data_IF_195797026108
#
_entry.id   IF_195797026108
#
_cell.length_a   1.000
_cell.length_b   1.000
_cell.length_c   1.000
_cell.angle_alpha   90.00
_cell.angle_beta   90.00
_cell.angle_gamma   90.00
#
_symmetry.space_group_name_H-M   'P 1'
#
loop_
_entity.id
_entity.type
_entity.pdbx_description
1 polymer ?
#
# COMPACT_ATOMS: atom_id res chain seq x y z
N UNK A 1 -0.96 -19.37 33.86
CA UNK A 1 -0.34 -18.67 32.44
C UNK A 1 -0.36 -19.38 31.46
N UNK A 2 -1.28 -19.00 30.73
CA UNK A 2 -1.79 -19.42 28.84
C UNK A 2 -0.16 -19.16 28.34
N UNK A 3 0.36 -19.94 27.56
CA UNK A 3 1.94 -19.32 26.90
C UNK A 3 1.38 -19.89 25.10
N UNK A 4 0.28 -19.49 24.62
CA UNK A 4 -0.15 -19.64 22.97
C UNK A 4 -1.29 -18.53 22.92
N UNK A 5 -0.83 -17.39 23.00
CA UNK A 5 -0.99 -16.52 22.48
C UNK A 5 -0.44 -15.66 21.48
N UNK A 6 0.27 -17.25 20.58
CA UNK A 6 1.23 -17.26 19.61
C UNK A 6 0.71 -15.95 19.15
N UNK A 7 1.21 -14.60 18.38
CA UNK A 7 1.35 -13.52 18.02
C UNK A 7 0.95 -13.70 17.28
N UNK A 8 0.55 -13.90 15.83
CA UNK A 8 -0.07 -14.18 14.82
C UNK A 8 0.04 -12.70 14.20
N UNK A 9 1.13 -13.17 13.06
CA UNK A 9 1.17 -11.39 12.71
C UNK A 9 1.15 -11.55 11.15
N UNK A 10 -0.08 -11.62 10.72
CA UNK A 10 0.07 -10.67 9.24
C UNK A 10 0.67 -9.91 8.41
N UNK A 11 0.48 -10.27 7.81
CA UNK A 11 1.28 -9.05 6.45
C UNK A 11 0.42 -9.35 5.06
N UNK A 12 -0.43 -7.66 4.91
CA UNK A 12 -0.86 -7.56 3.45
C UNK A 12 0.27 -6.90 2.60
N UNK A 13 0.04 -7.30 1.27
CA UNK A 13 0.41 -6.93 0.22
C UNK A 13 -0.76 -6.46 -1.06
N UNK A 14 -1.17 -5.62 -0.92
CA UNK A 14 -1.76 -4.92 -1.97
C UNK A 14 -1.14 -4.81 -3.43
N UNK A 15 -1.40 -5.09 -4.45
CA UNK A 15 -0.82 -4.78 -5.98
C UNK A 15 0.19 -6.09 -5.76
N UNK A 16 0.13 -7.03 -5.07
CA UNK A 16 0.87 -8.50 -4.42
C UNK A 16 1.62 -8.97 -5.89
N UNK A 17 0.48 -9.11 -7.09
CA UNK A 17 1.03 -9.73 -8.67
C UNK A 17 1.83 -8.57 -9.22
N UNK A 18 2.03 -7.48 -9.07
CA UNK A 18 2.77 -6.24 -9.32
C UNK A 18 4.12 -7.06 -9.24
N UNK A 19 5.40 -5.66 -10.16
CA UNK A 19 6.77 -5.53 -9.94
C UNK A 19 7.07 -5.81 -8.21
N UNK A 20 6.84 -4.72 -8.40
CA UNK A 20 7.07 -4.22 -6.92
C UNK A 20 6.81 -5.01 -5.83
N UNK A 21 5.26 -5.47 -5.51
CA UNK A 21 5.10 -6.57 -4.51
C UNK A 21 5.47 -8.20 -4.48
N UNK A 22 6.26 -8.64 -5.90
CA UNK A 22 6.54 -9.53 -6.06
C UNK A 22 8.00 -9.34 -5.54
N UNK A 23 8.94 -8.69 -5.38
CA UNK A 23 9.68 -8.39 -5.35
C UNK A 23 10.42 -8.43 -3.81
N UNK A 24 9.02 -7.17 -3.28
CA UNK A 24 8.84 -7.33 -1.76
C UNK A 24 8.37 -8.73 -0.68
N UNK A 25 7.31 -8.94 -1.37
CA UNK A 25 6.89 -10.59 -1.14
C UNK A 25 8.27 -11.59 -0.87
N UNK A 26 9.07 -11.61 -1.91
CA UNK A 26 10.36 -12.28 -1.86
C UNK A 26 10.90 -11.92 -0.92
N UNK A 27 11.48 -10.61 -0.67
CA UNK A 27 12.75 -10.16 0.08
C UNK A 27 12.20 -10.63 1.93
N UNK A 28 10.44 -10.40 1.89
CA UNK A 28 9.77 -10.61 3.15
C UNK A 28 10.28 -12.41 3.86
N UNK A 29 9.72 -13.18 2.59
CA UNK A 29 10.27 -14.48 2.55
C UNK A 29 11.85 -14.98 2.76
N UNK A 30 12.56 -14.39 2.40
CA UNK A 30 13.96 -14.56 2.78
C UNK A 30 14.71 -13.82 3.48
N UNK A 31 13.96 -12.96 4.57
CA UNK A 31 14.35 -12.08 5.17
C UNK A 31 14.13 -12.44 6.65
N UNK A 32 14.75 -12.09 8.11
CA UNK A 32 14.52 -12.66 9.09
C UNK A 32 13.15 -11.90 9.81
N UNK A 33 12.77 -11.09 9.13
CA UNK A 33 10.97 -10.39 9.51
C UNK A 33 9.97 -11.89 10.20
N UNK A 34 9.84 -11.53 11.67
CA UNK A 34 8.75 -12.41 11.93
C UNK A 34 7.73 -11.97 11.10
N UNK A 35 6.88 -13.26 10.92
CA UNK A 35 5.59 -12.98 10.67
C UNK A 35 4.60 -14.94 9.97
N UNK A 36 3.48 -14.76 10.69
CA UNK A 36 3.00 -16.20 10.47
C UNK A 36 1.98 -16.14 8.82
N UNK A 37 1.50 -14.97 8.76
CA UNK A 37 0.90 -15.08 6.99
C UNK A 37 1.34 -13.71 6.58
N UNK A 38 1.59 -13.97 4.94
CA UNK A 38 1.92 -13.07 3.95
C UNK A 38 1.12 -13.17 3.08
N UNK A 39 -0.33 -12.31 3.14
CA UNK A 39 -1.52 -12.17 2.25
C UNK A 39 -0.97 -11.25 1.15
N UNK A 40 -0.78 -11.87 -0.11
CA UNK A 40 -0.35 -11.23 -1.56
C UNK A 40 -1.93 -11.00 -2.26
N UNK A 41 -2.02 -9.79 -2.58
CA UNK A 41 -4.14 -9.57 -3.03
C UNK A 41 -3.70 -8.47 -4.22
N UNK A 42 -3.91 -8.87 -4.91
CA UNK A 42 -4.29 -8.24 -6.82
C UNK A 42 -5.35 -8.62 -7.36
N UNK A 43 -5.97 -7.64 -8.20
CA UNK A 43 -6.95 -7.49 -9.01
C UNK A 43 -7.07 -8.84 -10.24
N UNK A 44 -5.30 -9.31 -10.26
CA UNK A 44 -5.40 -10.62 -11.00
C UNK A 44 -4.35 -11.56 -10.15
N UNK A 45 -5.36 -12.47 -10.40
CA UNK A 45 -4.59 -13.94 -9.56
C UNK A 45 -2.93 -13.84 -9.16
N UNK A 46 -2.69 -13.34 -8.31
CA UNK A 46 -1.22 -13.26 -7.20
C UNK A 46 -0.72 -14.77 -7.63
N UNK A 47 0.49 -15.04 -7.71
CA UNK A 47 1.26 -16.09 -7.65
C UNK A 47 2.24 -16.21 -6.66
N UNK A 48 2.78 -16.84 -5.84
CA UNK A 48 3.48 -16.90 -4.65
C UNK A 48 5.44 -16.56 -5.36
N UNK A 49 6.16 -15.63 -4.90
CA UNK A 49 7.37 -15.86 -5.41
C UNK A 49 8.37 -16.85 -4.98
N UNK A 50 8.29 -17.81 -4.21
CA UNK A 50 8.61 -18.44 -3.73
C UNK A 50 7.39 -19.90 -2.87
N UNK A 51 8.06 -20.98 -2.54
CA UNK A 51 7.23 -22.32 -2.24
C UNK A 51 7.13 -21.86 -0.79
N UNK A 52 6.63 -21.36 -0.48
CA UNK A 52 6.44 -21.18 0.85
C UNK A 52 4.69 -20.97 1.68
N UNK A 53 4.46 -22.33 2.78
CA UNK A 53 3.20 -22.18 3.40
C UNK A 53 2.52 -20.93 4.09
N UNK A 54 2.95 -20.31 4.05
CA UNK A 54 2.68 -18.71 5.09
C UNK A 54 2.14 -18.22 4.00
N UNK A 55 1.88 -17.96 2.88
CA UNK A 55 2.15 -17.60 1.89
C UNK A 55 0.43 -17.79 1.23
N UNK A 56 -0.43 -16.77 1.43
CA UNK A 56 -2.14 -17.01 0.85
C UNK A 56 -2.09 -15.68 -0.64
N UNK A 57 -2.36 -16.48 -1.61
CA UNK A 57 -3.15 -15.35 -2.62
C UNK A 57 -4.32 -14.99 -3.07
N UNK A 58 -4.56 -13.81 -3.12
CA UNK A 58 -5.87 -13.64 -3.31
C UNK A 58 -6.30 -12.93 -4.36
N UNK A 59 -7.37 -13.65 -5.22
CA UNK A 59 -7.63 -12.17 -6.06
C UNK A 59 -8.97 -11.28 -5.47
N UNK A 60 -8.70 -10.19 -5.69
CA UNK A 60 -9.89 -8.90 -5.07
C UNK A 60 -9.43 -7.71 -5.79
N UNK A 61 -11.03 -7.46 -6.31
CA UNK A 61 -11.02 -6.15 -6.46
C UNK A 61 -10.74 -4.77 -5.40
N UNK A 62 -9.96 -4.27 -4.99
CA UNK A 62 -10.21 -3.31 -3.94
C UNK A 62 -10.95 -2.04 -3.62
N UNK A 63 -11.69 -1.75 -5.32
CA UNK A 63 -12.60 -1.04 -5.31
C UNK A 63 -13.96 -1.72 -4.91
N UNK A 64 -14.19 -2.54 -4.71
CA UNK A 64 -15.72 -2.94 -4.66
C UNK A 64 -15.74 -3.22 -2.41
N UNK A 65 -16.85 -2.63 -2.57
CA UNK A 65 -17.73 -2.30 -1.32
C UNK A 65 -16.98 -3.56 -0.45
N UNK A 66 -16.39 -3.47 1.00
CA UNK A 66 -16.34 -4.45 2.13
C UNK A 66 -15.09 -5.20 1.38
N UNK A 67 -14.19 -5.17 0.55
CA UNK A 67 -13.06 -6.17 0.45
C UNK A 67 -11.65 -5.50 1.51
N UNK A 68 -11.96 -4.40 1.53
CA UNK A 68 -10.61 -3.72 2.53
C UNK A 68 -10.92 -4.47 3.82
N UNK A 69 -12.31 -4.59 4.45
CA UNK A 69 -12.94 -4.64 5.90
C UNK A 69 -12.68 -6.27 5.75
N UNK A 70 -12.33 -7.08 4.81
CA UNK A 70 -12.36 -8.59 4.79
C UNK A 70 -11.13 -8.92 4.76
N UNK A 71 -10.64 -8.09 4.47
CA UNK A 71 -9.03 -8.35 4.19
C UNK A 71 -8.22 -8.26 5.85
N UNK A 72 -8.80 -6.74 6.37
CA UNK A 72 -7.69 -6.64 7.70
C UNK A 72 -8.57 -6.85 8.78
N UNK A 73 -7.55 -7.49 9.76
CA UNK A 73 -8.35 -8.11 11.27
C UNK A 73 -6.74 -7.49 12.26
N UNK A 74 -7.29 -8.24 13.28
CA UNK A 74 -6.75 -7.73 14.62
C UNK A 74 -5.46 -7.96 14.60
N UNK A 75 -5.21 -9.46 13.80
CA UNK A 75 -3.65 -9.86 13.39
C UNK A 75 -2.89 -9.26 12.09
N UNK A 76 -3.64 -8.62 11.86
CA UNK A 76 -2.55 -8.06 10.79
C UNK A 76 -1.48 -7.09 11.46
N UNK A 77 -0.76 -6.83 10.83
CA UNK A 77 0.72 -6.15 11.98
C UNK A 77 0.98 -4.84 10.78
N UNK A 78 1.29 -5.09 9.15
CA UNK A 78 1.21 -4.32 7.92
C UNK A 78 0.54 -4.79 7.10
N UNK A 79 0.43 -3.28 6.48
CA UNK A 79 -0.33 -3.44 4.84
C UNK A 79 0.95 -2.41 4.60
N UNK A 80 1.83 -3.34 3.00
CA UNK A 80 1.90 -2.83 2.31
C UNK A 80 1.20 -2.19 1.26
N UNK A 81 0.88 -1.32 0.74
CA UNK A 81 -0.34 -0.67 -0.38
C UNK A 81 0.30 -0.44 -1.32
N UNK A 82 0.14 -0.91 -2.20
CA UNK A 82 1.24 -1.05 -3.65
C UNK A 82 0.05 -1.08 -5.10
N UNK A 83 -1.20 -1.19 -4.75
CA UNK A 83 -1.77 -1.44 -5.84
C UNK A 83 -2.21 -0.02 -5.85
N UNK A 84 -2.09 0.42 -7.15
CA UNK A 84 -2.44 1.84 -8.21
C UNK A 84 -2.71 1.54 -9.56
N UNK A 85 -3.47 2.47 -10.46
CA UNK A 85 -3.18 2.21 -11.81
C UNK A 85 -1.79 3.77 -12.05
N UNK A 86 -1.18 3.35 -13.29
CA UNK A 86 -0.55 3.96 -13.33
C UNK A 86 -0.79 5.69 -13.87
N UNK A 87 -0.01 6.67 -13.95
CA UNK A 87 -0.08 7.96 -14.38
C UNK A 87 -0.65 8.23 -15.76
N UNK A 88 -0.15 7.61 -16.66
CA UNK A 88 -1.05 7.56 -18.13
C UNK A 88 -2.77 6.98 -18.10
N UNK A 89 -2.92 5.86 -17.35
CA UNK A 89 -3.98 5.13 -17.26
C UNK A 89 -5.36 6.48 -16.25
N UNK A 90 -4.26 7.06 -15.14
CA UNK A 90 -4.82 7.61 -14.87
C UNK A 90 -5.60 8.90 -15.03
N UNK A 91 -4.87 9.38 -16.13
CA UNK A 91 -5.14 10.67 -16.51
C UNK A 91 -5.76 10.53 -18.04
N UNK A 92 -6.17 9.02 -18.71
CA UNK A 92 -7.17 8.41 -19.72
C UNK A 92 -8.56 8.17 -18.92
N UNK A 93 -8.67 8.07 -17.99
CA UNK A 93 -9.66 7.38 -17.02
C UNK A 93 -9.99 7.90 -15.91
N UNK A 94 -9.67 8.90 -15.57
CA UNK A 94 -10.30 10.04 -14.28
C UNK A 94 -10.58 9.38 -13.29
N UNK A 95 -12.04 8.88 -13.35
CA UNK A 95 -13.03 8.32 -11.90
C UNK A 95 -12.19 6.75 -12.11
N UNK A 96 -11.93 6.06 -12.39
CA UNK A 96 -10.83 4.45 -12.40
C UNK A 96 -9.84 5.24 -11.65
N UNK A 97 -9.19 6.45 -11.73
CA UNK A 97 -7.59 6.93 -11.67
C UNK A 97 -8.29 7.26 -10.36
N UNK A 98 -9.19 8.49 -9.62
CA UNK A 98 -9.85 8.64 -8.64
C UNK A 98 -10.15 7.33 -7.74
N UNK A 99 -11.11 6.50 -7.93
CA UNK A 99 -11.52 5.01 -7.41
C UNK A 99 -10.05 4.63 -6.96
N UNK A 100 -9.37 3.49 -7.69
CA UNK A 100 -8.17 3.56 -7.49
C UNK A 100 -7.23 3.70 -6.73
N UNK A 101 -6.70 4.77 -6.99
CA UNK A 101 -5.54 5.39 -6.32
C UNK A 101 -5.93 6.27 -4.68
N UNK A 102 -7.09 6.94 -4.56
CA UNK A 102 -7.74 7.67 -3.44
C UNK A 102 -8.53 6.47 -2.76
N UNK A 103 -9.78 6.75 -3.61
CA UNK A 103 -10.82 5.92 -2.82
C UNK A 103 -10.07 4.48 -2.05
N UNK A 104 -9.80 3.90 -3.10
CA UNK A 104 -9.14 2.48 -1.62
C UNK A 104 -8.11 2.70 -1.09
N UNK A 105 -7.27 3.19 -0.59
CA UNK A 105 -6.48 4.03 0.14
C UNK A 105 -6.94 4.59 1.24
N UNK A 106 -8.27 5.07 1.02
CA UNK A 106 -9.14 5.81 2.16
C UNK A 106 -9.63 3.88 2.87
N UNK A 107 -9.94 3.58 2.21
CA UNK A 107 -11.13 2.53 2.80
C UNK A 107 -10.07 1.41 3.32
N UNK A 108 -8.76 1.43 3.01
CA UNK A 108 -7.57 0.36 3.90
C UNK A 108 -7.49 0.73 4.84
N UNK A 109 -7.49 2.35 4.96
CA UNK A 109 -7.06 3.47 6.14
C UNK A 109 -8.14 3.36 7.12
N UNK A 110 -9.64 2.97 6.87
CA UNK A 110 -10.34 2.89 7.56
C UNK A 110 -10.56 1.52 7.98
N UNK A 111 -10.19 0.66 7.21
CA UNK A 111 -10.38 -0.68 7.49
C UNK A 111 -8.89 -1.35 9.04
N UNK A 112 -8.32 -0.18 8.53
CA UNK A 112 -6.72 -0.37 9.39
C UNK A 112 -7.41 -0.14 10.83
N UNK A 113 -8.14 1.48 10.94
CA UNK A 113 -8.85 1.88 12.04
C UNK A 113 -9.21 1.41 12.73
N UNK A 114 -10.46 0.44 12.37
CA UNK A 114 -11.56 -0.06 13.05
C UNK A 114 -11.39 -1.48 13.12
N UNK A 115 -9.96 -2.04 12.85
CA UNK A 115 -9.52 -3.24 13.46
C UNK A 115 -8.28 -3.48 14.29
N UNK A 116 -7.79 -2.60 14.58
CA UNK A 116 -7.15 -2.25 16.07
C UNK A 116 -6.22 -0.79 15.58
N UNK A 117 -5.75 -0.35 16.54
CA UNK A 117 -4.92 1.22 16.31
C UNK A 117 -3.12 0.68 16.56
N UNK A 118 -2.47 1.16 15.56
CA UNK A 118 -0.92 0.55 15.17
C UNK A 118 -0.75 -0.30 14.20
N UNK A 119 -1.79 -0.61 13.35
CA UNK A 119 -0.96 -0.89 11.76
C UNK A 119 -0.37 -0.62 11.36
N UNK A 120 0.81 -0.93 11.01
CA UNK A 120 1.81 -0.19 10.06
C UNK A 120 1.35 -0.03 8.86
N UNK A 121 1.41 1.41 7.95
CA UNK A 121 0.88 1.30 7.22
C UNK A 121 1.40 1.88 6.25
N UNK A 122 2.51 1.22 4.84
CA UNK A 122 3.33 1.46 4.19
C UNK A 122 2.65 2.24 2.87
N UNK A 123 2.22 3.26 2.45
CA UNK A 123 1.78 3.71 1.36
C UNK A 123 2.95 3.92 0.24
N UNK A 124 2.88 3.03 -0.56
CA UNK A 124 3.70 3.77 -1.88
C UNK A 124 3.22 5.40 -2.71
N UNK A 125 3.79 6.44 -2.56
CA UNK A 125 3.31 7.54 -3.17
C UNK A 125 5.04 8.07 -4.17
N UNK A 126 4.64 8.85 -5.08
CA UNK A 126 5.35 9.00 -6.68
C UNK A 126 6.08 10.37 -6.78
N UNK A 127 7.48 10.63 -7.09
CA UNK A 127 7.83 11.86 -7.47
C UNK A 127 7.16 12.64 -8.19
N UNK A 128 5.58 12.22 -8.75
CA UNK A 128 4.89 12.68 -9.18
C UNK A 128 3.42 14.07 -8.63
N UNK A 129 4.00 13.57 -7.01
CA UNK A 129 3.66 14.91 -6.44
C UNK A 129 3.84 16.24 -6.48
N UNK A 130 5.53 16.02 -6.83
CA UNK A 130 6.14 17.44 -7.38
C UNK A 130 5.87 17.83 -8.79
N UNK A 131 5.03 19.51 -9.48
CA UNK A 131 5.23 19.20 -10.76
C UNK A 131 5.51 21.36 -10.58
N UNK A 132 5.40 21.54 -11.62
CA UNK A 132 6.18 22.82 -11.89
C UNK A 132 7.71 23.45 -11.39
N UNK A 133 7.97 24.58 -11.31
CA UNK A 133 9.34 25.18 -10.91
C UNK A 133 9.46 24.44 -9.30
N UNK A 134 10.28 23.45 -9.79
CA UNK A 134 11.05 22.90 -8.07
C UNK A 134 12.55 23.76 -7.63
N UNK A 135 12.75 23.55 -6.42
CA UNK A 135 14.02 24.08 -5.81
C UNK A 135 15.05 23.26 -6.63
N UNK A 136 16.63 24.06 -6.88
CA UNK A 136 17.81 23.19 -7.20
C UNK A 136 17.42 21.88 -6.27
N UNK A 137 17.32 22.02 -4.85
CA UNK A 137 17.32 20.25 -3.89
C UNK A 137 16.07 20.25 -3.25
N UNK A 138 15.47 18.83 -3.74
CA UNK A 138 13.99 18.65 -3.35
C UNK A 138 13.92 17.68 -1.97
N UNK A 139 13.48 17.73 -0.91
CA UNK A 139 13.14 17.08 -0.22
C UNK A 139 12.13 16.99 0.98
N UNK A 140 11.84 16.14 1.69
CA UNK A 140 10.66 16.01 2.44
C UNK A 140 9.46 17.01 2.83
N UNK A 141 10.61 18.34 2.75
CA UNK A 141 9.44 19.60 3.11
C UNK A 141 8.86 20.19 1.91
N UNK A 142 9.37 19.91 1.14
CA UNK A 142 9.32 20.22 -0.51
C UNK A 142 7.65 20.57 -0.69
N UNK A 143 7.04 21.71 -1.32
CA UNK A 143 5.97 21.82 -1.63
C UNK A 143 5.50 20.92 -2.55
N UNK A 144 4.02 20.00 -2.36
CA UNK A 144 3.36 18.94 -3.32
C UNK A 144 2.76 20.02 -4.04
N UNK A 145 3.35 20.32 -5.32
CA UNK A 145 2.82 20.88 -6.54
C UNK A 145 2.27 19.94 -7.73
N UNK A 146 1.41 18.82 -7.71
CA UNK A 146 1.19 17.70 -8.86
C UNK A 146 0.39 18.47 -10.04
N UNK A 147 1.41 17.96 -11.09
CA UNK A 147 0.50 18.69 -12.05
C UNK A 147 -0.21 18.01 -13.19
N UNK A 148 -0.30 16.63 -12.45
CA UNK A 148 -1.19 15.32 -13.19
C UNK A 148 -2.39 14.66 -12.16
N UNK A 149 -3.28 14.45 -12.55
CA UNK A 149 -4.08 13.54 -11.66
C UNK A 149 -4.14 12.41 -10.82
N UNK A 150 -2.65 11.48 -11.31
CA UNK A 150 -2.06 10.67 -10.70
C UNK A 150 -1.50 11.36 -9.75
N UNK A 151 -0.66 12.40 -9.98
CA UNK A 151 0.04 12.94 -8.94
C UNK A 151 -0.79 13.35 -7.49
N UNK A 152 -2.29 14.41 -8.01
CA UNK A 152 -3.05 14.76 -7.46
C UNK A 152 -3.47 13.79 -6.10
N UNK A 153 -3.92 12.63 -6.75
CA UNK A 153 -4.30 11.57 -6.07
C UNK A 153 -3.64 10.69 -5.29
N UNK A 154 -2.03 11.16 -5.57
CA UNK A 154 -0.85 10.56 -4.23
C UNK A 154 -0.30 11.84 -3.69
N UNK A 155 -0.46 12.63 -4.04
CA UNK A 155 -0.41 13.44 -2.70
C UNK A 155 -1.64 13.78 -1.90
N UNK A 156 -3.09 13.36 -1.98
CA UNK A 156 -3.97 13.43 -1.01
C UNK A 156 -3.84 12.43 -0.28
N UNK A 157 -2.92 11.08 -0.85
CA UNK A 157 -3.05 9.72 -0.30
C UNK A 157 -2.19 9.76 0.47
N UNK A 158 -1.21 10.64 0.64
CA UNK A 158 0.05 10.99 1.42
C UNK A 158 -0.73 11.65 2.72
N UNK A 159 -1.92 13.12 2.18
CA UNK A 159 -2.11 13.54 3.55
C UNK A 159 -3.20 12.50 4.16
N UNK A 160 -4.16 11.96 3.65
CA UNK A 160 -4.90 10.65 4.19
C UNK A 160 -3.67 9.79 5.20
N UNK A 161 -2.53 9.55 4.92
CA UNK A 161 -1.93 8.33 5.63
C UNK A 161 -1.62 9.48 7.02
N UNK A 162 -0.86 11.02 6.45
CA UNK A 162 -0.53 11.33 7.53
C UNK A 162 -1.34 11.92 8.77
N UNK A 163 -2.35 11.99 8.39
CA UNK A 163 -3.66 12.65 9.30
C UNK A 163 -4.12 11.36 10.17
N UNK A 164 -4.26 9.76 9.33
CA UNK A 164 -4.61 8.98 10.31
C UNK A 164 -3.43 8.28 11.30
N UNK A 165 -2.33 8.65 10.83
CA UNK A 165 -1.26 8.34 11.47
C UNK A 165 -0.96 9.53 12.89
N UNK A 166 -1.40 11.12 12.32
CA UNK A 166 -1.06 12.28 13.40
C UNK A 166 -2.60 11.45 14.69
N UNK A 167 -3.25 10.95 14.25
CA UNK A 167 -4.63 10.68 15.09
C UNK A 167 -4.32 9.51 15.93
N UNK A 168 -3.06 8.81 15.31
CA UNK A 168 -2.53 7.37 16.10
C UNK A 168 -3.73 6.40 15.81
N UNK A 169 -4.25 6.27 14.59
CA UNK A 169 -5.32 5.36 13.87
C UNK A 169 -4.49 4.11 13.09
N UNK A 170 -3.30 4.61 12.68
CA UNK A 170 -2.23 3.77 12.28
C UNK A 170 -0.81 4.33 12.31
N UNK A 171 0.23 3.26 12.10
CA UNK A 171 1.41 4.17 11.97
C UNK A 171 1.95 3.64 10.46
N UNK A 172 1.58 5.45 10.14
CA UNK A 172 1.82 5.59 8.68
C UNK A 172 2.94 5.68 7.78
N UNK A 173 3.56 5.53 7.30
CA UNK A 173 5.02 5.77 6.46
C UNK A 173 4.91 6.14 4.88
N UNK A 174 5.05 6.90 4.66
CA UNK A 174 4.71 7.26 2.62
C UNK A 174 6.33 7.11 2.32
N UNK A 175 6.45 6.54 0.92
CA UNK A 175 7.59 6.34 0.25
C UNK A 175 7.07 6.54 -0.84
N UNK A 176 7.70 8.11 -1.49
CA UNK A 176 7.78 8.94 -2.86
C UNK A 176 8.70 8.08 -3.59
N UNK A 177 8.27 7.39 -4.84
CA UNK A 177 9.15 6.03 -5.34
C UNK A 177 9.27 7.12 -6.51
N UNK A 178 10.61 7.09 -7.50
CA UNK A 178 10.90 7.44 -8.55
C UNK A 178 10.56 6.54 -9.30
N UNK A 179 11.24 6.82 -10.97
CA UNK A 179 10.38 6.08 -12.36
C UNK A 179 11.20 4.92 -11.82
N UNK A 180 10.38 3.94 -11.68
CA UNK A 180 10.86 1.95 -11.70
C UNK A 180 11.42 1.86 -12.54
N UNK A 181 12.46 1.71 -13.14
CA UNK A 181 12.93 1.23 -14.11
C UNK A 181 13.39 -0.17 -14.23
N UNK A 182 12.43 -1.71 -15.04
CA UNK A 182 12.59 -2.97 -15.06
C UNK A 182 13.30 -3.47 -15.89
N UNK A 183 14.69 -3.71 -15.55
CA UNK A 183 15.40 -3.95 -16.76
C UNK A 183 15.01 -5.77 -16.93
N UNK A 184 15.07 -6.45 -17.70
CA UNK A 184 15.02 -7.95 -18.07
C UNK A 184 16.01 -8.22 -17.88
#
# INVERSE_FOLDING_TARGET
MNESEDNEMQIIITGGGGFLGQKLARALLQGPHPFTELLLVDIQQPQSPLPDPRVRCLRADLTEPGVADSLISERTAVVYHLAAIVSSHAEQDFDLGWKVNLDTTRTLLEACRHARPGIRFVFTSSLAVYGGPLPELVNDGTALTPTSSYGAQKAMGELLVNDYSRKGFVDGLVLRLPTICVRP
#
